data_IF_922489363592
#
_entry.id   IF_922489363592
#
_cell.length_a   1.000
_cell.length_b   1.000
_cell.length_c   1.000
_cell.angle_alpha   90.00
_cell.angle_beta   90.00
_cell.angle_gamma   90.00
#
_symmetry.space_group_name_H-M   'P 1'
#
loop_
_entity.id
_entity.type
_entity.pdbx_description
1 polymer ?
#
# COMPACT_ATOMS: atom_id res chain seq x y z
N UNK A 1 7.49 16.64 -28.21
CA UNK A 1 6.27 16.49 -27.27
C UNK A 1 6.33 14.59 -27.32
N UNK A 2 6.63 13.86 -25.90
CA UNK A 2 6.76 12.27 -26.23
C UNK A 2 5.45 12.25 -25.39
N UNK A 3 4.41 11.95 -26.05
CA UNK A 3 3.19 11.27 -25.14
C UNK A 3 3.81 10.15 -23.95
N UNK A 4 4.27 10.78 -22.61
CA UNK A 4 4.46 9.18 -21.69
C UNK A 4 2.92 8.96 -21.86
N UNK A 5 3.19 7.41 -22.23
CA UNK A 5 2.41 6.41 -21.65
C UNK A 5 2.18 6.20 -20.54
N UNK A 6 0.69 6.20 -20.19
CA UNK A 6 0.27 5.83 -18.75
C UNK A 6 1.48 4.81 -18.29
N UNK A 7 2.72 4.26 -17.42
CA UNK A 7 2.86 3.11 -17.54
C UNK A 7 1.94 2.00 -16.85
N UNK A 8 1.60 1.06 -17.61
CA UNK A 8 1.10 -0.27 -17.07
C UNK A 8 1.22 -0.40 -15.72
N UNK A 9 -0.20 -1.18 -15.06
CA UNK A 9 0.59 -1.46 -13.82
C UNK A 9 1.59 -3.04 -14.21
N UNK A 10 2.78 -3.11 -13.65
CA UNK A 10 3.01 -4.50 -13.45
C UNK A 10 2.19 -5.56 -13.80
N UNK A 11 2.65 -6.45 -15.00
CA UNK A 11 1.56 -7.63 -15.58
C UNK A 11 1.33 -8.56 -14.45
N UNK A 12 2.72 -8.66 -13.45
CA UNK A 12 2.63 -9.34 -12.18
C UNK A 12 1.19 -9.50 -11.17
N UNK A 13 0.87 -8.06 -11.51
CA UNK A 13 -0.40 -7.53 -10.56
C UNK A 13 -1.97 -8.02 -11.34
N UNK A 14 -1.78 -8.24 -12.83
CA UNK A 14 -3.36 -8.69 -13.38
C UNK A 14 -3.40 -9.49 -13.41
N UNK A 15 -2.66 -10.44 -12.81
CA UNK A 15 -3.07 -12.07 -13.03
C UNK A 15 -3.31 -12.53 -11.42
N UNK A 16 -2.46 -11.78 -10.64
CA UNK A 16 -3.08 -12.37 -9.14
C UNK A 16 -4.60 -11.60 -9.05
N UNK A 17 -5.18 -10.78 -9.48
CA UNK A 17 -6.81 -9.97 -9.56
C UNK A 17 -7.21 -10.80 -9.50
N UNK A 18 -7.12 -11.89 -10.77
CA UNK A 18 -8.44 -12.29 -11.08
C UNK A 18 -9.09 -13.33 -10.22
N UNK A 19 -8.08 -13.62 -9.02
CA UNK A 19 -9.22 -14.78 -7.74
C UNK A 19 -9.94 -13.85 -7.05
N UNK A 20 -9.40 -12.30 -7.14
CA UNK A 20 -10.42 -11.52 -6.89
C UNK A 20 -10.80 -10.39 -6.54
N UNK A 21 -11.38 -10.69 -7.73
CA UNK A 21 -12.22 -9.44 -8.71
C UNK A 21 -13.73 -9.38 -8.00
N UNK A 22 -14.34 -10.46 -7.34
CA UNK A 22 -15.42 -10.33 -6.91
C UNK A 22 -15.33 -9.68 -5.47
N UNK A 23 -14.40 -9.19 -4.91
CA UNK A 23 -14.24 -8.27 -3.66
C UNK A 23 -13.77 -7.00 -3.92
N UNK A 24 -13.58 -6.93 -5.04
CA UNK A 24 -12.87 -5.72 -5.39
C UNK A 24 -13.58 -5.77 -7.38
N UNK A 25 -14.64 -4.58 -7.03
CA UNK A 25 -15.35 -4.75 -8.61
C UNK A 25 -15.15 -3.52 -9.43
N UNK A 26 -14.25 -2.16 -8.87
CA UNK A 26 -14.04 -1.24 -9.78
C UNK A 26 -12.59 -0.96 -9.48
N UNK A 27 -12.31 -0.95 -11.37
CA UNK A 27 -10.82 -0.34 -10.96
C UNK A 27 -10.37 0.72 -9.96
N UNK A 28 -8.98 0.47 -9.60
CA UNK A 28 -8.39 1.97 -9.04
C UNK A 28 -8.48 3.45 -10.24
N UNK A 29 -7.91 2.81 -11.37
CA UNK A 29 -7.95 3.99 -12.22
C UNK A 29 -9.06 4.72 -12.70
N UNK A 30 -10.78 4.32 -12.09
CA UNK A 30 -11.97 4.58 -13.05
C UNK A 30 -12.07 5.40 -11.02
N UNK A 31 -11.45 5.53 -10.20
CA UNK A 31 -11.83 5.92 -8.52
C UNK A 31 -11.31 7.03 -8.67
N UNK A 32 -12.16 8.10 -8.11
CA UNK A 32 -11.54 9.03 -7.36
C UNK A 32 -10.33 8.88 -6.36
N UNK A 33 -9.58 10.08 -6.09
CA UNK A 33 -8.51 10.38 -5.24
C UNK A 33 -9.32 10.07 -3.90
N UNK A 34 -10.44 10.13 -3.49
CA UNK A 34 -11.27 10.19 -2.11
C UNK A 34 -11.75 8.61 -2.09
N UNK A 35 -12.33 7.98 -2.82
CA UNK A 35 -12.69 6.46 -3.10
C UNK A 35 -11.50 5.63 -2.70
N UNK A 36 -10.09 6.26 -3.08
CA UNK A 36 -9.05 5.13 -3.11
C UNK A 36 -8.86 5.39 -1.92
N UNK A 37 -8.73 6.65 -1.15
CA UNK A 37 -8.31 6.93 0.26
C UNK A 37 -9.41 6.08 1.30
N UNK A 38 -10.71 5.63 0.98
CA UNK A 38 -11.64 5.19 1.81
C UNK A 38 -11.31 3.43 1.38
N UNK A 39 -11.00 3.18 0.37
CA UNK A 39 -10.42 1.68 -0.05
C UNK A 39 -9.54 1.29 0.73
N UNK A 40 -8.51 2.44 0.92
CA UNK A 40 -6.91 1.72 1.51
C UNK A 40 -7.38 1.25 2.92
N UNK A 41 -8.21 2.51 3.79
CA UNK A 41 -8.90 2.59 5.18
C UNK A 41 -9.49 1.32 4.92
N UNK A 42 -10.45 1.12 4.35
CA UNK A 42 -11.12 0.00 4.98
C UNK A 42 -10.71 -1.34 4.73
N UNK A 43 -9.27 -1.67 3.79
CA UNK A 43 -8.58 -2.93 3.80
C UNK A 43 -7.89 -3.14 5.06
N UNK A 44 -7.55 -1.99 5.49
CA UNK A 44 -5.99 -1.87 6.41
C UNK A 44 -6.98 -1.92 8.13
N UNK A 45 -8.35 -1.33 7.91
CA UNK A 45 -9.24 -1.14 9.57
C UNK A 45 -9.54 -2.03 9.16
N UNK A 46 -11.20 -2.04 8.25
CA UNK A 46 -12.30 -2.71 8.56
C UNK A 46 -12.42 -4.09 8.77
N UNK A 47 -12.45 -4.87 10.28
CA UNK A 47 -12.72 -5.81 10.46
C UNK A 47 -13.78 -6.87 10.29
N UNK A 48 -15.10 -6.23 9.93
CA UNK A 48 -15.86 -7.11 9.11
C UNK A 48 -15.53 -6.94 7.89
N UNK A 49 -15.03 -6.08 6.86
CA UNK A 49 -14.28 -6.68 5.60
C UNK A 49 -13.10 -7.84 5.46
N UNK A 50 -12.49 -7.32 6.81
CA UNK A 50 -11.44 -8.44 6.84
C UNK A 50 -11.88 -10.13 7.13
N UNK A 51 -13.04 -10.10 7.60
CA UNK A 51 -13.61 -11.32 8.00
C UNK A 51 -14.31 -11.84 6.74
N UNK A 52 -15.06 -10.91 6.04
CA UNK A 52 -15.42 -11.34 4.62
C UNK A 52 -14.87 -11.60 3.61
N UNK A 53 -13.57 -11.01 3.86
CA UNK A 53 -12.74 -11.71 2.53
C UNK A 53 -11.88 -12.88 3.59
N UNK A 54 -12.12 -13.44 4.72
CA UNK A 54 -11.53 -14.63 5.10
C UNK A 54 -9.41 -14.31 5.45
N UNK A 55 -9.60 -12.70 5.82
CA UNK A 55 -8.30 -12.27 6.40
C UNK A 55 -7.71 -13.01 7.21
N UNK A 56 -6.90 -14.05 7.63
CA UNK A 56 -6.25 -13.91 8.57
C UNK A 56 -4.35 -14.23 8.55
N UNK A 57 -3.82 -13.80 7.84
CA UNK A 57 -2.13 -13.92 7.17
C UNK A 57 -2.10 -12.51 7.72
N UNK A 58 -0.71 -12.51 8.79
CA UNK A 58 -0.68 -11.16 9.17
C UNK A 58 0.54 -10.46 8.09
N UNK A 59 0.30 -9.45 7.56
CA UNK A 59 1.47 -8.55 7.07
C UNK A 59 1.76 -7.23 7.37
N UNK A 60 2.84 -6.91 6.84
CA UNK A 60 3.41 -5.61 7.09
C UNK A 60 2.87 -4.87 5.81
N UNK A 61 2.40 -3.78 5.49
CA UNK A 61 2.53 -2.98 4.52
C UNK A 61 3.74 -1.38 4.97
N UNK A 62 4.74 -1.35 4.06
CA UNK A 62 5.87 -0.22 4.40
C UNK A 62 5.85 0.27 3.12
N UNK A 63 5.54 1.82 3.24
CA UNK A 63 5.73 2.49 2.45
C UNK A 63 6.79 3.43 2.75
N UNK A 64 7.78 4.02 2.21
CA UNK A 64 8.49 5.27 1.63
C UNK A 64 8.60 6.28 0.69
N UNK A 65 8.08 7.34 1.69
CA UNK A 65 8.01 8.77 1.08
C UNK A 65 8.80 9.88 1.37
N UNK A 66 9.16 10.83 0.54
CA UNK A 66 9.66 11.81 0.39
C UNK A 66 9.12 12.93 1.83
N UNK A 67 9.97 13.40 2.50
CA UNK A 67 9.43 14.41 3.52
C UNK A 67 8.37 15.37 3.49
N UNK A 68 8.95 15.75 1.85
CA UNK A 68 7.88 17.13 1.10
C UNK A 68 6.35 16.71 0.66
N UNK A 69 6.33 15.17 0.55
CA UNK A 69 5.51 14.15 0.40
C UNK A 69 4.20 13.39 1.30
N UNK A 70 4.88 14.31 2.27
CA UNK A 70 3.91 12.94 3.91
C UNK A 70 2.84 13.75 4.21
N UNK A 71 2.23 15.18 3.71
CA UNK A 71 0.67 16.01 3.68
C UNK A 71 -0.29 14.71 2.91
N UNK A 72 0.45 13.92 1.77
CA UNK A 72 -0.42 13.27 0.79
C UNK A 72 -1.02 12.00 1.51
N UNK A 73 0.10 11.57 2.64
CA UNK A 73 0.00 10.22 3.15
C UNK A 73 -0.93 10.45 4.44
N UNK A 74 -1.50 11.60 5.04
CA UNK A 74 -1.82 12.13 6.26
C UNK A 74 -2.93 10.80 6.59
N UNK A 75 -3.28 10.75 5.67
CA UNK A 75 -5.05 9.78 6.13
C UNK A 75 -4.35 8.71 6.37
N UNK A 76 -3.49 8.14 6.39
CA UNK A 76 -2.36 6.94 7.25
C UNK A 76 -2.17 7.14 8.63
N UNK A 77 -2.16 8.34 9.20
CA UNK A 77 -2.01 8.72 9.79
C UNK A 77 -2.35 7.72 11.81
N UNK A 78 -3.29 6.84 11.35
CA UNK A 78 -3.67 6.37 12.26
C UNK A 78 -3.07 4.75 12.79
N UNK A 79 -1.86 4.91 12.51
CA UNK A 79 -1.00 4.35 12.98
C UNK A 79 0.78 4.35 13.01
N UNK A 80 1.70 3.36 14.05
CA UNK A 80 3.11 4.09 13.96
C UNK A 80 4.08 4.42 12.59
N UNK A 81 4.30 5.72 13.12
CA UNK A 81 5.37 6.72 12.07
C UNK A 81 6.53 6.38 12.15
N UNK A 82 7.41 6.39 11.45
CA UNK A 82 8.93 6.02 11.91
C UNK A 82 10.03 7.05 11.10
N UNK A 83 10.76 8.03 11.86
CA UNK A 83 11.34 9.14 11.20
C UNK A 83 12.38 8.27 10.47
N UNK A 84 12.75 7.89 8.97
CA UNK A 84 14.24 7.14 8.34
C UNK A 84 14.54 7.95 7.96
N UNK A 85 16.12 7.77 8.12
CA UNK A 85 17.03 8.42 7.57
C UNK A 85 17.52 7.49 6.53
N UNK A 86 17.20 7.76 5.50
CA UNK A 86 17.95 7.32 4.18
C UNK A 86 19.07 8.19 3.53
N UNK A 87 20.49 7.07 3.54
CA UNK A 87 21.44 8.03 2.65
C UNK A 87 21.58 7.33 1.48
N UNK A 88 21.27 8.41 0.58
CA UNK A 88 21.22 8.27 -1.25
C UNK A 88 22.25 8.65 -1.54
N UNK A 89 23.51 8.04 -2.20
CA UNK A 89 24.63 8.45 -3.06
C UNK A 89 25.05 9.88 -2.55
N UNK A 90 25.35 9.93 -1.20
CA UNK A 90 25.98 10.51 0.01
C UNK A 90 24.93 11.87 0.30
N UNK A 91 23.79 11.94 -0.15
CA UNK A 91 22.97 13.11 0.11
C UNK A 91 21.61 12.24 1.17
N UNK A 92 21.77 12.96 2.72
CA UNK A 92 20.92 12.67 3.90
C UNK A 92 19.65 13.05 2.96
N UNK A 93 18.64 12.26 2.43
CA UNK A 93 17.27 12.16 2.02
C UNK A 93 16.19 11.88 3.31
N UNK A 94 15.65 12.98 3.37
CA UNK A 94 14.36 13.11 4.74
C UNK A 94 13.16 12.24 4.08
N UNK A 95 13.30 11.12 4.25
CA UNK A 95 12.29 10.03 4.33
C UNK A 95 11.46 9.99 5.46
N UNK A 96 9.93 9.58 5.13
CA UNK A 96 8.83 9.42 5.97
C UNK A 96 8.48 7.68 5.86
N UNK A 97 8.79 6.73 7.00
CA UNK A 97 8.62 5.29 6.40
C UNK A 97 7.08 4.93 7.45
N UNK A 98 6.02 4.75 6.56
CA UNK A 98 4.89 4.58 7.07
C UNK A 98 4.56 2.99 6.88
N UNK A 99 4.23 2.29 8.38
CA UNK A 99 4.37 1.17 8.67
C UNK A 99 3.19 0.43 9.25
N UNK A 100 2.24 -0.19 8.47
CA UNK A 100 0.66 -0.61 8.62
C UNK A 100 0.86 -2.20 8.77
N UNK A 101 0.30 -2.74 9.90
CA UNK A 101 -0.06 -4.62 9.49
C UNK A 101 -1.46 -4.76 9.49
N UNK A 102 -1.82 -5.60 8.18
CA UNK A 102 -2.80 -5.67 7.89
C UNK A 102 -2.95 -7.01 7.95
N UNK A 103 -4.57 -7.67 7.71
CA UNK A 103 -4.73 -9.03 7.48
C UNK A 103 -4.77 -9.17 6.11
N UNK A 104 -4.46 -10.39 5.44
CA UNK A 104 -4.21 -10.59 3.76
C UNK A 104 -5.11 -12.24 4.10
N UNK A 105 -5.59 -12.46 2.93
CA UNK A 105 -5.93 -13.84 2.66
C UNK A 105 -4.92 -14.88 2.28
N UNK A 106 -5.28 -15.74 1.61
CA UNK A 106 -4.06 -16.53 1.28
C UNK A 106 -4.08 -16.83 -0.32
N UNK A 107 -4.68 -16.01 -0.90
CA UNK A 107 -4.84 -15.68 -2.28
C UNK A 107 -4.22 -14.23 -2.49
N UNK A 108 -3.29 -13.62 -1.23
CA UNK A 108 -2.84 -12.33 -0.91
C UNK A 108 -3.86 -11.46 -2.24
N UNK A 109 -4.92 -11.58 -1.84
CA UNK A 109 -6.10 -10.31 -2.32
C UNK A 109 -5.84 -9.13 -2.05
N UNK A 110 -6.04 -8.89 -0.65
CA UNK A 110 -5.81 -7.72 0.22
C UNK A 110 -4.77 -6.88 0.18
N UNK A 111 -3.24 -7.55 -0.13
CA UNK A 111 -1.88 -6.66 0.17
C UNK A 111 -2.11 -6.47 -1.79
N UNK A 112 -2.52 -7.29 -2.77
CA UNK A 112 -2.14 -7.03 -4.24
C UNK A 112 -3.21 -5.63 -4.74
N UNK A 113 -4.34 -5.44 -3.63
CA UNK A 113 -5.33 -4.48 -4.23
C UNK A 113 -4.77 -3.48 -3.41
N UNK A 114 -4.12 -3.20 -2.13
CA UNK A 114 -3.10 -2.02 -1.93
C UNK A 114 -2.17 -1.54 -2.88
N UNK A 115 -1.65 -2.55 -3.36
CA UNK A 115 -0.61 -2.30 -4.44
C UNK A 115 -0.91 -1.26 -5.48
N UNK A 116 -2.11 -1.92 -5.99
CA UNK A 116 -3.12 -1.11 -7.07
C UNK A 116 -3.52 -0.04 -6.50
N UNK A 117 -4.50 0.19 -5.58
CA UNK A 117 -4.57 1.55 -5.08
C UNK A 117 -3.44 2.47 -4.87
N UNK A 118 -2.23 2.01 -4.28
CA UNK A 118 -1.25 3.42 -4.08
C UNK A 118 -0.92 3.79 -5.32
N UNK A 119 -0.44 3.05 -6.11
CA UNK A 119 -0.23 3.03 -7.84
C UNK A 119 -1.19 4.24 -8.18
N UNK A 120 -2.58 3.54 -8.31
CA UNK A 120 -3.18 4.63 -8.84
C UNK A 120 -3.45 6.38 -8.29
N UNK A 121 -3.26 6.16 -6.86
CA UNK A 121 -3.15 6.99 -5.94
C UNK A 121 -2.02 7.83 -6.32
N UNK A 122 -0.80 7.39 -6.35
CA UNK A 122 0.60 8.02 -6.67
C UNK A 122 0.25 8.84 -8.30
N UNK A 123 -0.44 7.94 -9.52
CA UNK A 123 -0.21 8.40 -10.62
C UNK A 123 -1.77 9.62 -10.62
N UNK A 124 -2.61 9.90 -9.60
CA UNK A 124 -3.28 10.84 -9.49
C UNK A 124 -3.22 12.10 -8.65
N UNK A 125 -2.38 12.07 -7.41
CA UNK A 125 -2.49 12.56 -6.20
C UNK A 125 -0.76 12.94 -6.40
N UNK A 126 -0.05 11.83 -5.52
CA UNK A 126 1.33 12.32 -5.15
C UNK A 126 2.57 12.72 -6.27
N UNK A 127 2.38 11.52 -7.81
CA UNK A 127 3.21 12.38 -8.70
C UNK A 127 4.42 11.87 -8.75
N UNK A 128 4.89 11.26 -8.00
CA UNK A 128 6.24 10.25 -7.63
C UNK A 128 6.33 9.63 -9.09
N UNK A 129 8.01 9.42 -9.69
CA UNK A 129 8.16 8.74 -10.74
C UNK A 129 8.34 7.16 -10.16
N UNK A 130 8.87 7.23 -8.72
CA UNK A 130 8.79 5.74 -8.12
C UNK A 130 8.74 6.26 -7.11
N UNK A 131 6.84 5.65 -6.13
CA UNK A 131 6.48 5.60 -5.04
C UNK A 131 6.80 4.16 -4.29
N UNK A 132 7.68 3.61 -3.24
CA UNK A 132 7.99 2.83 -2.99
C UNK A 132 7.06 2.28 -1.86
N UNK A 133 6.85 0.92 -2.16
CA UNK A 133 5.75 0.37 -1.22
C UNK A 133 5.95 -1.29 -1.24
N UNK A 134 5.91 -1.79 0.01
CA UNK A 134 5.67 -3.18 -0.37
C UNK A 134 5.01 -3.87 0.60
N UNK A 135 4.83 -4.86 0.73
CA UNK A 135 3.95 -6.41 1.62
C UNK A 135 4.98 -7.27 1.90
N UNK A 136 4.89 -7.53 3.06
CA UNK A 136 6.36 -8.75 3.96
C UNK A 136 5.10 -9.04 5.06
N UNK A 137 5.37 -10.87 4.98
CA UNK A 137 4.25 -11.39 5.96
C UNK A 137 5.10 -11.25 7.45
N UNK A 138 4.37 -11.30 8.40
CA UNK A 138 4.83 -11.14 9.47
C UNK A 138 4.70 -12.65 10.27
N UNK A 139 6.13 -12.83 10.15
CA UNK A 139 6.20 -14.17 10.87
C UNK A 139 6.48 -13.87 12.52
N UNK A 140 6.05 -14.85 13.48
CA UNK A 140 5.58 -14.19 14.75
C UNK A 140 7.05 -15.02 16.02
N UNK A 141 7.98 -14.47 16.12
CA UNK A 141 8.87 -15.08 17.24
C UNK A 141 8.53 -14.71 18.61
N UNK A 142 8.04 -15.69 20.02
CA UNK A 142 7.71 -15.61 21.34
C UNK A 142 8.96 -15.32 21.87
N UNK A 143 9.16 -13.93 22.11
CA UNK A 143 10.35 -13.75 22.65
C UNK A 143 10.24 -14.42 24.47
N UNK A 144 10.50 -15.20 25.09
CA UNK A 144 10.24 -15.11 26.62
C UNK A 144 11.37 -14.75 27.40
N UNK A 145 11.38 -13.99 28.09
CA UNK A 145 12.06 -13.35 28.64
C UNK A 145 12.56 -14.53 29.70
N UNK A 146 14.10 -14.82 30.10
CA UNK A 146 14.98 -15.50 30.69
C UNK A 146 14.45 -15.62 32.10
#
# INVERSE_FOLDING_TARGET
MEHLTTPKPPDIWIDRYKACKSLFPKDPMQMSPEEIRKEILKLLFDDNFSKKANAKDRELLTIIILQSKAPYFEFLKAYTTWRVFGLWEGEAEKNLQIDVEFRDNPQECIGNRLMHLLWAYNKKVVKEQVLYARTTPVEEGTLFPD
#
